data_IF_475194557936
#
_entry.id   IF_475194557936
#
_cell.length_a   1.000
_cell.length_b   1.000
_cell.length_c   1.000
_cell.angle_alpha   90.00
_cell.angle_beta   90.00
_cell.angle_gamma   90.00
#
_symmetry.space_group_name_H-M   'P 1'
#
loop_
_entity.id
_entity.type
_entity.pdbx_description
1 polymer ?
#
# COMPACT_ATOMS: atom_id res chain seq x y z
N UNK A 1 -48.65 5.11 26.42
CA UNK A 1 -48.17 4.74 25.03
C UNK A 1 -47.02 5.39 24.52
N UNK A 2 -46.28 4.35 23.83
CA UNK A 2 -44.83 4.57 22.91
C UNK A 2 -45.51 5.19 21.71
N UNK A 3 -45.19 6.36 21.29
CA UNK A 3 -45.54 6.99 19.59
C UNK A 3 -44.22 6.68 19.05
N UNK A 4 -44.79 5.78 18.07
CA UNK A 4 -43.59 5.21 16.49
C UNK A 4 -44.25 6.51 15.62
N UNK A 5 -43.19 7.19 14.64
CA UNK A 5 -43.25 7.35 13.58
C UNK A 5 -43.16 6.42 12.49
N UNK A 6 -43.54 5.90 11.45
CA UNK A 6 -43.58 5.37 10.82
C UNK A 6 -41.97 6.43 9.70
N UNK A 7 -41.07 6.19 9.25
CA UNK A 7 -39.97 6.82 8.37
C UNK A 7 -40.10 6.29 6.75
N UNK A 8 -40.77 6.75 6.04
CA UNK A 8 -40.98 6.60 4.45
C UNK A 8 -39.39 6.38 3.57
N UNK A 9 -39.48 5.02 2.87
CA UNK A 9 -37.99 4.82 2.09
C UNK A 9 -37.40 6.15 1.55
N UNK A 10 -38.06 7.14 1.32
CA UNK A 10 -37.60 8.31 0.62
C UNK A 10 -36.47 9.01 1.19
N UNK A 11 -36.86 8.39 3.01
CA UNK A 11 -36.02 9.38 4.01
C UNK A 11 -34.63 8.47 4.47
N UNK A 12 -34.78 7.38 3.74
CA UNK A 12 -33.40 6.78 3.52
C UNK A 12 -32.65 7.02 2.71
N UNK A 13 -31.30 7.72 2.95
CA UNK A 13 -30.58 8.07 1.63
C UNK A 13 -29.16 6.97 2.00
N UNK A 14 -29.18 5.71 1.58
CA UNK A 14 -27.64 5.25 1.65
C UNK A 14 -26.80 5.91 0.38
N UNK A 15 -25.85 6.49 1.56
CA UNK A 15 -24.40 7.35 0.43
C UNK A 15 -22.56 6.50 1.02
N UNK A 16 -22.23 6.88 -0.04
CA UNK A 16 -20.75 6.32 -0.05
C UNK A 16 -19.92 7.61 0.15
N UNK A 17 -18.82 8.20 1.23
CA UNK A 17 -18.58 9.02 1.03
C UNK A 17 -16.92 8.58 1.09
N UNK A 18 -15.98 9.11 0.80
CA UNK A 18 -14.67 8.93 0.43
C UNK A 18 -13.97 10.08 1.28
N UNK A 19 -12.51 9.25 2.42
CA UNK A 19 -11.83 10.08 2.72
C UNK A 19 -10.76 9.82 2.24
N UNK A 20 -9.85 11.09 1.49
CA UNK A 20 -8.88 10.74 1.33
C UNK A 20 -7.41 11.60 2.16
N UNK A 21 -6.50 10.66 2.30
CA UNK A 21 -5.33 11.32 2.92
C UNK A 21 -4.35 11.05 2.14
N UNK A 22 -3.24 12.09 2.14
CA UNK A 22 -1.71 11.76 1.07
C UNK A 22 -0.79 11.66 2.40
N UNK A 23 -0.32 10.44 1.50
CA UNK A 23 0.71 9.51 2.29
C UNK A 23 1.89 10.18 1.42
N UNK A 24 3.14 10.47 2.40
CA UNK A 24 4.42 11.00 1.57
C UNK A 24 5.53 10.45 2.56
N UNK A 25 6.65 9.42 1.54
CA UNK A 25 7.56 8.35 2.09
C UNK A 25 9.06 9.61 1.87
N UNK A 26 9.82 9.53 2.34
CA UNK A 26 10.79 10.49 2.77
C UNK A 26 11.82 9.22 1.83
N UNK A 27 12.81 10.06 1.33
CA UNK A 27 13.67 9.50 0.67
C UNK A 27 15.30 8.49 1.81
N UNK A 28 14.90 9.52 2.97
CA UNK A 28 16.43 8.71 4.49
C UNK A 28 15.20 7.79 4.68
N UNK A 29 13.98 7.43 5.01
CA UNK A 29 13.35 6.42 5.55
C UNK A 29 13.53 5.19 4.77
N UNK A 30 13.98 5.22 3.26
CA UNK A 30 14.11 4.07 2.83
C UNK A 30 15.04 3.90 2.41
N UNK A 31 16.52 5.15 2.20
CA UNK A 31 17.88 4.11 2.45
C UNK A 31 18.36 4.06 3.75
N UNK A 32 17.88 5.01 4.69
CA UNK A 32 18.41 4.62 6.41
C UNK A 32 18.46 3.51 6.69
N UNK A 33 19.78 2.56 6.99
CA UNK A 33 20.17 1.62 7.66
C UNK A 33 19.03 1.39 9.23
N UNK A 34 19.06 2.11 9.55
CA UNK A 34 18.11 2.24 11.09
C UNK A 34 16.56 2.16 10.71
N UNK A 35 15.93 2.61 9.90
CA UNK A 35 14.28 2.41 9.40
C UNK A 35 14.43 1.39 8.56
N UNK A 36 15.26 0.87 7.59
CA UNK A 36 15.07 -0.80 7.40
C UNK A 36 15.49 -1.86 7.93
N UNK A 37 14.53 -2.87 8.05
CA UNK A 37 14.86 -3.54 8.99
C UNK A 37 15.45 -4.72 7.58
N UNK A 38 16.24 -5.83 8.30
CA UNK A 38 16.51 -6.80 7.49
C UNK A 38 16.02 -8.29 7.95
N UNK A 39 15.94 -8.78 7.27
CA UNK A 39 14.91 -10.43 8.17
C UNK A 39 16.32 -11.48 8.24
N UNK A 40 16.28 -12.47 8.82
CA UNK A 40 17.76 -13.39 8.75
C UNK A 40 16.97 -14.59 8.05
N UNK A 41 16.01 -15.14 6.91
CA UNK A 41 15.22 -16.02 6.52
C UNK A 41 16.11 -17.13 6.02
N UNK A 42 17.29 -16.67 5.28
CA UNK A 42 18.09 -17.35 4.66
C UNK A 42 19.32 -17.56 5.52
N UNK A 43 19.39 -18.52 5.34
CA UNK A 43 21.36 -18.70 6.06
C UNK A 43 21.94 -20.06 5.34
N UNK A 44 22.79 -19.75 4.65
CA UNK A 44 23.69 -20.60 3.68
C UNK A 44 24.80 -20.57 4.81
N UNK A 45 25.79 -22.06 4.44
CA UNK A 45 27.26 -22.11 4.99
C UNK A 45 28.29 -23.18 4.52
N UNK A 46 29.22 -23.20 4.82
CA UNK A 46 30.02 -24.69 4.27
C UNK A 46 31.62 -24.23 4.30
N UNK A 47 31.82 -22.97 3.61
CA UNK A 47 33.20 -21.83 3.63
C UNK A 47 32.96 -20.45 4.61
N UNK A 48 33.78 -19.85 5.07
CA UNK A 48 33.67 -18.92 5.62
C UNK A 48 32.53 -18.23 6.35
N UNK A 49 32.09 -17.33 6.92
CA UNK A 49 30.90 -16.84 7.89
C UNK A 49 29.62 -17.17 7.58
N UNK A 50 29.41 -17.68 5.99
CA UNK A 50 28.49 -17.71 5.68
C UNK A 50 27.23 -16.70 5.41
N UNK A 51 26.57 -16.81 4.58
CA UNK A 51 25.85 -15.94 3.75
C UNK A 51 24.43 -15.95 4.53
N UNK A 52 24.10 -15.02 5.36
CA UNK A 52 22.61 -14.92 6.18
C UNK A 52 21.73 -13.76 5.62
N UNK A 53 20.71 -14.19 4.79
CA UNK A 53 20.03 -12.95 3.84
C UNK A 53 18.22 -12.84 4.30
N UNK A 54 17.70 -11.55 3.83
CA UNK A 54 16.18 -11.80 3.82
C UNK A 54 15.39 -12.24 2.47
N UNK A 55 14.54 -12.28 2.94
CA UNK A 55 13.27 -12.67 1.14
C UNK A 55 13.33 -11.33 1.01
N UNK A 56 12.95 -10.62 1.65
CA UNK A 56 12.09 -9.48 2.00
C UNK A 56 12.66 -7.89 3.22
N UNK A 57 12.89 -7.02 2.52
CA UNK A 57 13.14 -5.77 3.32
C UNK A 57 12.10 -4.66 3.82
N UNK A 58 11.93 -4.53 4.78
CA UNK A 58 10.57 -3.69 5.43
C UNK A 58 10.70 -2.39 6.08
N UNK A 59 10.42 -1.53 5.42
CA UNK A 59 10.68 0.37 5.31
C UNK A 59 9.85 0.74 6.51
N UNK A 60 10.21 1.33 7.86
CA UNK A 60 9.19 1.30 8.62
C UNK A 60 9.57 3.48 8.90
N UNK A 61 8.86 3.59 9.10
CA UNK A 61 8.61 5.29 9.20
C UNK A 61 9.55 5.83 10.52
N UNK A 62 9.89 5.85 11.40
CA UNK A 62 11.18 5.44 11.91
C UNK A 62 11.80 4.61 12.31
N UNK A 63 12.95 4.67 13.46
CA UNK A 63 13.83 3.29 13.65
C UNK A 63 13.20 2.59 13.94
N UNK A 64 13.76 1.43 13.57
CA UNK A 64 12.02 0.02 13.75
C UNK A 64 12.63 -0.64 15.33
N UNK A 65 13.54 -0.27 16.13
CA UNK A 65 13.61 -0.28 17.56
C UNK A 65 12.66 -0.45 18.40
N UNK A 66 12.08 1.31 17.79
CA UNK A 66 11.25 1.64 18.57
C UNK A 66 10.47 1.01 18.26
N UNK A 67 9.03 1.12 19.63
CA UNK A 67 8.00 0.37 19.64
C UNK A 67 6.83 1.41 18.87
N UNK A 68 7.07 2.79 18.57
CA UNK A 68 6.65 3.51 17.76
C UNK A 68 6.30 3.26 16.60
N UNK A 69 7.40 2.83 15.97
CA UNK A 69 7.93 2.42 14.43
C UNK A 69 6.62 1.50 13.75
N UNK A 70 6.25 2.58 12.92
CA UNK A 70 4.86 1.80 12.04
C UNK A 70 5.70 1.00 10.71
N UNK A 71 5.55 -0.24 10.37
CA UNK A 71 5.86 -0.49 8.78
C UNK A 71 5.44 -0.01 7.95
N UNK A 72 5.73 0.93 6.91
CA UNK A 72 5.11 1.45 5.67
C UNK A 72 4.89 0.41 4.69
N UNK A 73 5.98 -0.20 4.12
CA UNK A 73 5.93 -1.11 3.02
C UNK A 73 7.05 -1.78 3.39
N UNK A 74 6.73 -3.17 2.15
CA UNK A 74 8.03 -4.56 2.12
C UNK A 74 8.52 -4.14 0.58
N UNK A 75 9.89 -4.48 0.31
CA UNK A 75 10.38 -4.43 -0.82
C UNK A 75 11.18 -5.57 -0.78
N UNK A 76 11.10 -6.53 -2.32
CA UNK A 76 11.64 -7.61 -2.68
C UNK A 76 11.86 -7.71 -3.95
N UNK A 77 12.61 -8.97 -4.70
CA UNK A 77 13.11 -8.62 -6.37
C UNK A 77 12.80 -10.38 -6.13
N UNK A 78 12.18 -10.41 -7.42
CA UNK A 78 11.55 -11.41 -7.87
C UNK A 78 12.32 -11.71 -9.19
N UNK A 79 12.68 -12.87 -9.68
CA UNK A 79 12.75 -13.55 -11.01
C UNK A 79 11.88 -14.61 -11.88
N UNK A 80 11.25 -14.41 -13.00
CA UNK A 80 10.46 -15.96 -13.92
C UNK A 80 11.61 -16.48 -14.03
N UNK A 81 10.60 -17.72 -13.62
CA UNK A 81 11.68 -18.81 -14.29
C UNK A 81 12.01 -19.14 -14.99
N UNK A 82 10.98 -19.13 -16.36
CA UNK A 82 11.14 -19.27 -18.05
C UNK A 82 12.23 -17.60 -18.29
N UNK A 83 12.95 -16.60 -17.70
CA UNK A 83 13.66 -15.46 -18.37
C UNK A 83 14.86 -16.25 -18.40
N UNK A 84 15.54 -15.62 -19.60
CA UNK A 84 17.16 -15.92 -19.92
C UNK A 84 17.71 -15.56 -18.68
N UNK A 85 17.72 -14.81 -18.19
CA UNK A 85 18.63 -14.33 -17.18
C UNK A 85 18.96 -15.97 -15.82
N UNK A 86 17.64 -16.68 -16.16
CA UNK A 86 17.57 -17.99 -15.20
C UNK A 86 18.02 -19.14 -15.90
N UNK A 87 18.10 -19.19 -17.16
CA UNK A 87 18.09 -20.26 -18.11
C UNK A 87 19.74 -20.34 -18.51
N UNK A 88 19.94 -19.48 -18.21
CA UNK A 88 21.50 -19.08 -18.55
C UNK A 88 22.25 -19.47 -17.62
N UNK A 89 21.57 -19.53 -16.31
CA UNK A 89 22.47 -19.66 -15.14
C UNK A 89 22.34 -20.94 -14.44
N UNK A 90 21.36 -21.79 -15.18
CA UNK A 90 20.71 -23.10 -14.85
C UNK A 90 21.48 -24.00 -15.53
N UNK A 91 22.53 -24.79 -14.17
CA UNK A 91 23.40 -25.84 -14.25
C UNK A 91 22.97 -26.91 -14.96
N UNK A 92 21.37 -27.55 -14.39
CA UNK A 92 20.76 -28.78 -14.71
C UNK A 92 19.98 -28.52 -13.68
N UNK A 93 18.28 -29.86 -14.17
CA UNK A 93 17.11 -29.78 -13.61
C UNK A 93 17.06 -31.26 -13.21
N UNK A 94 17.23 -30.90 -11.66
CA UNK A 94 16.60 -32.28 -11.20
C UNK A 94 15.59 -33.21 -11.01
N UNK A 95 15.73 -34.50 -11.15
CA UNK A 95 14.08 -35.24 -11.43
C UNK A 95 12.82 -34.86 -10.81
N UNK A 96 12.76 -34.02 -10.10
CA UNK A 96 11.82 -33.10 -8.93
C UNK A 96 11.38 -31.86 -9.82
N UNK A 97 12.08 -31.51 -11.24
CA UNK A 97 11.67 -30.40 -12.05
C UNK A 97 12.46 -28.94 -11.44
N UNK A 98 13.31 -29.39 -10.39
CA UNK A 98 13.86 -28.03 -9.50
C UNK A 98 15.50 -27.91 -10.35
N UNK A 99 15.42 -26.23 -10.55
CA UNK A 99 16.80 -26.08 -11.19
C UNK A 99 17.69 -25.62 -10.14
N UNK A 100 19.25 -26.45 -10.86
CA UNK A 100 20.35 -26.31 -9.93
C UNK A 100 20.86 -25.55 -10.66
N UNK A 101 21.60 -24.38 -9.41
CA UNK A 101 22.30 -23.62 -9.98
C UNK A 101 24.00 -23.42 -10.03
N UNK A 102 25.03 -22.88 -10.51
CA UNK A 102 26.49 -22.84 -9.77
C UNK A 102 26.65 -22.24 -8.63
N UNK A 103 27.84 -22.94 -7.96
CA UNK A 103 28.01 -22.04 -6.44
C UNK A 103 28.22 -20.73 -6.39
N UNK A 104 28.32 -19.84 -7.24
CA UNK A 104 28.26 -18.68 -7.70
C UNK A 104 27.07 -17.84 -7.48
N UNK A 105 25.47 -18.43 -7.81
CA UNK A 105 24.94 -17.92 -8.32
C UNK A 105 24.23 -18.01 -6.70
N UNK A 106 23.20 -16.61 -6.03
CA UNK A 106 23.26 -17.18 -4.47
C UNK A 106 21.18 -16.42 -4.40
N UNK A 107 20.75 -17.85 -3.86
CA UNK A 107 19.16 -17.49 -4.08
C UNK A 107 18.61 -17.75 -4.81
N UNK A 108 18.72 -18.12 -5.65
CA UNK A 108 17.83 -17.94 -7.36
C UNK A 108 16.99 -19.09 -7.41
N UNK A 109 16.62 -20.19 -6.08
CA UNK A 109 15.20 -20.60 -5.99
C UNK A 109 14.38 -20.06 -4.96
N UNK A 110 14.64 -19.30 -4.70
CA UNK A 110 14.46 -18.11 -3.34
C UNK A 110 13.57 -16.80 -4.32
N UNK A 111 14.33 -16.49 -5.33
CA UNK A 111 13.75 -15.39 -5.99
C UNK A 111 12.71 -15.76 -7.03
N UNK A 112 12.61 -17.03 -7.10
CA UNK A 112 11.59 -17.84 -8.33
C UNK A 112 10.26 -17.66 -7.41
N UNK A 113 10.42 -18.36 -6.53
CA UNK A 113 9.70 -18.50 -5.59
C UNK A 113 8.97 -17.45 -4.86
N UNK A 114 9.50 -16.26 -4.57
CA UNK A 114 9.33 -14.91 -4.60
C UNK A 114 8.37 -14.45 -5.57
N UNK A 115 8.53 -14.49 -6.77
CA UNK A 115 7.79 -14.51 -7.94
C UNK A 115 6.74 -15.15 -8.16
N UNK A 116 6.75 -16.10 -8.05
CA UNK A 116 5.58 -17.45 -7.95
C UNK A 116 4.65 -17.26 -6.71
N UNK A 117 4.84 -16.70 -5.91
CA UNK A 117 4.31 -16.07 -4.62
C UNK A 117 3.17 -14.90 -5.30
N UNK A 118 3.96 -14.01 -5.94
CA UNK A 118 3.38 -12.81 -5.58
C UNK A 118 2.18 -13.12 -7.42
N UNK A 119 3.12 -13.78 -8.60
CA UNK A 119 1.99 -14.43 -9.54
C UNK A 119 0.70 -15.26 -9.08
N UNK A 120 0.80 -16.14 -7.75
CA UNK A 120 -0.30 -16.88 -7.41
C UNK A 120 -1.71 -15.01 -6.92
N UNK A 121 -0.82 -14.56 -6.40
CA UNK A 121 -1.53 -13.66 -5.38
C UNK A 121 -2.41 -12.49 -6.02
N UNK A 122 -1.73 -11.87 -7.23
CA UNK A 122 -2.17 -10.91 -8.53
C UNK A 122 -2.57 -11.30 -9.12
N UNK A 123 -1.89 -12.34 -10.13
CA UNK A 123 -2.63 -13.28 -10.99
C UNK A 123 -3.56 -14.54 -11.37
N UNK A 124 -3.12 -15.23 -9.87
CA UNK A 124 -4.16 -15.72 -9.94
C UNK A 124 -3.51 -17.50 -9.78
N UNK A 125 -1.98 -17.13 -10.83
CA UNK A 125 -1.62 -18.40 -10.82
C UNK A 125 0.19 -18.43 -10.79
N UNK A 126 0.58 -19.63 -10.38
CA UNK A 126 1.93 -19.45 -10.18
C UNK A 126 3.21 -18.72 -11.19
N UNK A 127 2.77 -19.73 -12.08
CA UNK A 127 3.04 -20.02 -13.75
C UNK A 127 3.22 -18.81 -14.16
N UNK A 128 2.29 -17.93 -14.39
CA UNK A 128 1.61 -17.07 -15.39
C UNK A 128 2.85 -15.51 -14.98
N UNK A 129 3.09 -15.37 -16.19
CA UNK A 129 4.18 -13.81 -15.78
C UNK A 129 3.41 -12.53 -16.09
N UNK A 130 4.17 -11.77 -14.93
CA UNK A 130 3.67 -10.31 -15.06
C UNK A 130 3.61 -9.54 -16.30
N UNK A 131 2.81 -8.77 -16.72
CA UNK A 131 3.37 -7.86 -18.43
C UNK A 131 3.20 -6.21 -17.85
N UNK A 132 3.87 -5.52 -18.27
CA UNK A 132 3.85 -3.95 -18.41
C UNK A 132 4.00 -3.46 -20.19
N UNK A 133 2.60 -3.15 -20.50
CA UNK A 133 1.42 -3.22 -20.48
C UNK A 133 0.46 -4.44 -19.94
N UNK A 134 -0.55 -4.27 -19.01
CA UNK A 134 -0.97 -5.34 -18.61
C UNK A 134 -1.74 -6.57 -19.70
N UNK A 135 -2.03 -5.74 -20.36
CA UNK A 135 -2.78 -6.17 -21.48
C UNK A 135 -1.76 -6.23 -23.16
N UNK A 136 -0.55 -6.23 -22.75
CA UNK A 136 0.34 -6.16 -24.04
C UNK A 136 0.79 -7.83 -23.97
N UNK A 137 0.90 -7.87 -25.84
CA UNK A 137 0.52 -9.51 -26.06
C UNK A 137 2.28 -9.17 -26.75
N UNK A 138 3.21 -8.50 -26.65
CA UNK A 138 4.26 -8.51 -27.14
C UNK A 138 5.64 -8.73 -25.99
N UNK A 139 6.45 -9.79 -26.56
CA UNK A 139 7.66 -10.38 -25.97
C UNK A 139 8.27 -9.16 -24.96
N UNK A 140 8.41 -7.82 -25.61
CA UNK A 140 9.20 -7.13 -24.63
C UNK A 140 8.15 -6.28 -23.62
N UNK A 141 7.00 -6.90 -23.50
CA UNK A 141 6.03 -6.71 -22.60
C UNK A 141 6.21 -7.47 -21.35
N UNK A 142 7.10 -8.12 -21.42
CA UNK A 142 7.21 -9.44 -20.03
C UNK A 142 8.19 -9.18 -19.35
N UNK A 143 7.70 -9.22 -18.14
CA UNK A 143 8.23 -8.90 -16.71
C UNK A 143 9.05 -10.08 -16.34
N UNK A 144 10.47 -9.77 -16.75
CA UNK A 144 11.46 -10.91 -16.25
C UNK A 144 12.10 -10.87 -14.90
N UNK A 145 12.43 -9.74 -14.76
CA UNK A 145 13.10 -8.89 -13.11
C UNK A 145 12.07 -7.99 -12.74
N UNK A 146 11.68 -8.77 -11.74
CA UNK A 146 10.48 -7.65 -11.05
C UNK A 146 10.57 -7.02 -9.19
N UNK A 147 10.71 -6.07 -9.57
CA UNK A 147 10.86 -5.08 -8.33
C UNK A 147 9.10 -5.00 -7.67
N UNK A 148 9.25 -6.01 -6.66
CA UNK A 148 8.13 -5.96 -5.47
C UNK A 148 7.92 -4.77 -4.62
N UNK A 149 6.80 -4.16 -4.86
CA UNK A 149 6.48 -2.70 -3.23
C UNK A 149 5.52 -3.48 -2.41
N UNK A 150 5.04 -3.55 -1.71
CA UNK A 150 4.11 -4.19 -0.77
C UNK A 150 3.89 -2.98 -0.08
N UNK A 151 2.81 -2.49 -0.07
CA UNK A 151 2.63 -1.00 0.91
C UNK A 151 1.98 -1.95 2.27
N UNK A 152 1.53 -1.44 3.39
CA UNK A 152 1.19 -2.07 4.68
C UNK A 152 -0.03 -1.28 4.15
N UNK A 153 -1.72 -2.54 5.16
CA UNK A 153 -2.68 -1.75 5.00
C UNK A 153 -3.31 -0.26 5.55
N UNK A 154 -2.50 -0.34 6.82
CA UNK A 154 -2.17 0.87 7.62
C UNK A 154 -2.10 1.89 6.60
N UNK A 155 -1.52 2.32 6.01
CA UNK A 155 -1.15 3.12 5.21
C UNK A 155 -2.19 3.40 3.58
N UNK A 156 -2.46 2.33 2.90
CA UNK A 156 -3.47 1.86 2.12
C UNK A 156 -4.69 2.09 2.21
N UNK A 157 -4.94 1.90 3.32
CA UNK A 157 -6.44 1.50 3.83
C UNK A 157 -7.16 0.97 2.95
N UNK A 158 -8.16 0.96 2.39
CA UNK A 158 -9.01 0.25 1.38
C UNK A 158 -8.45 0.32 0.07
N UNK A 159 -8.16 1.21 -0.55
CA UNK A 159 -7.70 1.28 -1.67
C UNK A 159 -6.08 2.57 -2.01
N UNK A 160 -5.26 2.27 -2.65
CA UNK A 160 -4.81 3.63 -3.19
C UNK A 160 -5.79 4.27 -4.69
N UNK A 161 -5.96 5.67 -4.37
CA UNK A 161 -6.37 6.22 -5.03
C UNK A 161 -5.93 6.77 -6.63
N UNK A 162 -6.36 5.99 -7.77
CA UNK A 162 -5.58 6.44 -8.89
C UNK A 162 -5.34 7.43 -9.60
N UNK A 163 -4.36 7.64 -10.30
CA UNK A 163 -3.86 9.10 -10.58
C UNK A 163 -2.63 9.42 -9.42
N UNK A 164 -2.98 9.12 -8.51
CA UNK A 164 -2.35 10.19 -7.33
C UNK A 164 -0.91 9.13 -7.06
N UNK A 165 -0.28 8.43 -7.83
CA UNK A 165 0.60 7.22 -7.07
C UNK A 165 1.91 7.93 -8.03
N UNK A 166 3.09 8.82 -7.44
CA UNK A 166 4.46 9.55 -7.86
C UNK A 166 5.61 8.45 -7.36
N UNK A 167 6.59 7.86 -7.79
CA UNK A 167 7.88 7.82 -7.18
C UNK A 167 9.24 8.41 -8.23
N UNK A 168 9.56 9.02 -6.82
CA UNK A 168 11.44 9.51 -8.10
C UNK A 168 12.07 8.35 -7.71
N UNK A 169 12.71 7.94 -8.75
CA UNK A 169 14.01 6.89 -9.13
C UNK A 169 15.25 7.01 -9.39
N UNK A 170 16.20 6.95 -9.19
CA UNK A 170 17.57 7.35 -10.05
C UNK A 170 18.00 6.11 -11.22
N UNK A 171 17.82 6.50 -13.02
CA UNK A 171 17.76 5.62 -13.32
C UNK A 171 19.29 4.70 -13.51
N UNK A 172 20.29 5.63 -13.00
CA UNK A 172 21.88 5.20 -13.42
C UNK A 172 22.65 5.69 -11.85
N UNK A 173 23.21 4.62 -11.21
CA UNK A 173 24.30 4.83 -10.33
C UNK A 173 25.90 4.63 -10.58
N UNK A 174 26.28 6.30 -10.70
CA UNK A 174 27.21 6.71 -11.55
C UNK A 174 28.11 6.92 -10.36
N UNK A 175 29.67 6.04 -11.74
CA UNK A 175 30.52 6.76 -11.49
C UNK A 175 31.31 6.17 -13.07
N UNK A 176 31.19 7.04 -14.22
CA UNK A 176 31.96 6.92 -15.38
C UNK A 176 33.30 7.89 -15.46
N UNK A 177 33.80 8.55 -14.43
CA UNK A 177 34.66 9.13 -15.06
C UNK A 177 35.65 8.14 -14.78
N UNK A 178 36.60 7.90 -15.12
CA UNK A 178 38.10 7.21 -15.43
C UNK A 178 38.81 6.57 -13.91
N UNK A 179 37.91 6.74 -12.64
CA UNK A 179 38.41 6.07 -11.83
C UNK A 179 38.14 4.53 -11.38
N UNK A 180 38.22 3.85 -11.02
CA UNK A 180 38.01 2.13 -10.55
C UNK A 180 37.30 2.32 -9.63
N UNK A 181 36.36 2.86 -9.02
CA UNK A 181 35.92 2.91 -7.93
C UNK A 181 34.51 1.78 -7.88
N UNK A 182 34.10 1.86 -6.49
CA UNK A 182 32.90 1.00 -6.54
C UNK A 182 31.61 1.75 -6.67
N UNK A 183 30.81 1.35 -7.55
CA UNK A 183 29.73 2.28 -7.98
C UNK A 183 28.21 1.08 -7.57
N UNK A 184 28.58 0.15 -6.41
CA UNK A 184 27.54 -1.15 -6.23
C UNK A 184 26.54 -0.33 -4.75
N UNK A 185 27.01 1.20 -4.27
CA UNK A 185 26.68 1.81 -3.19
C UNK A 185 26.33 3.45 -3.39
N UNK A 186 26.78 3.93 -4.44
CA UNK A 186 27.22 5.55 -4.40
C UNK A 186 26.01 5.97 -5.74
N UNK A 187 25.31 6.63 -5.30
CA UNK A 187 23.99 7.10 -5.75
C UNK A 187 24.59 8.23 -7.04
N UNK A 188 24.11 8.01 -7.95
CA UNK A 188 23.91 9.05 -9.38
C UNK A 188 23.19 10.46 -8.76
N UNK A 189 23.77 11.48 -8.39
CA UNK A 189 22.47 12.83 -8.81
C UNK A 189 22.16 12.94 -10.32
N UNK A 190 22.59 12.51 -11.28
CA UNK A 190 22.13 12.30 -12.62
C UNK A 190 21.04 11.17 -13.13
N UNK A 191 20.09 11.31 -14.02
CA UNK A 191 19.39 9.85 -14.46
C UNK A 191 17.68 10.11 -13.41
N UNK A 192 17.72 11.11 -12.53
CA UNK A 192 16.28 10.75 -12.08
C UNK A 192 14.89 10.88 -12.34
N UNK A 193 14.07 10.35 -12.92
CA UNK A 193 12.81 10.03 -13.30
C UNK A 193 11.83 9.84 -12.25
N UNK A 194 10.37 9.95 -12.96
CA UNK A 194 9.42 10.20 -11.90
C UNK A 194 8.67 9.16 -12.51
N UNK A 195 8.20 8.14 -12.14
CA UNK A 195 7.06 6.91 -12.14
C UNK A 195 5.76 7.49 -11.70
N UNK A 196 5.15 7.78 -12.45
CA UNK A 196 3.63 8.21 -11.93
C UNK A 196 2.16 7.28 -12.44
N UNK A 197 1.22 6.74 -12.06
CA UNK A 197 0.23 6.46 -12.94
C UNK A 197 -0.74 7.27 -13.39
N UNK A 198 -0.52 7.99 -14.02
CA UNK A 198 -1.21 9.15 -14.56
C UNK A 198 -1.51 8.38 -16.32
N UNK A 199 -3.03 8.53 -16.06
CA UNK A 199 -3.80 8.02 -17.64
C UNK A 199 -4.65 6.48 -17.16
N UNK A 200 -4.05 5.93 -15.87
CA UNK A 200 -4.53 5.25 -15.47
C UNK A 200 -6.09 4.78 -15.42
N UNK A 201 -6.84 5.94 -14.95
CA UNK A 201 -7.88 5.74 -14.99
C UNK A 201 -8.94 5.33 -16.09
N UNK A 202 -8.19 5.18 -17.61
CA UNK A 202 -8.41 5.39 -18.46
C UNK A 202 -8.66 3.98 -19.34
N UNK A 203 -7.63 3.47 -18.17
CA UNK A 203 -6.98 2.04 -19.08
C UNK A 203 -6.62 1.15 -17.95
N UNK A 204 -7.69 1.17 -16.99
CA UNK A 204 -7.77 0.42 -15.77
C UNK A 204 -8.39 -1.12 -15.96
N UNK A 205 -7.78 -2.10 -15.47
CA UNK A 205 -8.45 -3.16 -15.80
C UNK A 205 -8.80 -3.84 -14.26
N UNK A 206 -9.64 -4.68 -14.57
CA UNK A 206 -9.81 -6.14 -13.32
C UNK A 206 -9.37 -6.99 -13.61
N UNK A 207 -8.45 -7.39 -13.02
CA UNK A 207 -7.60 -9.28 -12.94
C UNK A 207 -8.32 -9.44 -10.94
N UNK A 208 -7.76 -10.85 -11.15
CA UNK A 208 -7.80 -11.91 -9.74
C UNK A 208 -7.77 -11.18 -8.99
N UNK A 209 -6.28 -10.35 -8.84
CA UNK A 209 -6.04 -9.36 -7.61
C UNK A 209 -6.46 -8.11 -7.19
N UNK A 210 -7.26 -7.77 -8.25
CA UNK A 210 -8.73 -6.52 -8.10
C UNK A 210 -8.10 -5.76 -9.37
N UNK A 211 -8.49 -3.99 -9.28
CA UNK A 211 -8.52 -3.05 -10.18
C UNK A 211 -6.94 -3.00 -10.42
N UNK A 212 -6.27 -2.85 -11.50
CA UNK A 212 -4.84 -2.83 -11.79
C UNK A 212 -4.57 -1.58 -12.90
N UNK A 213 -3.61 -0.74 -12.34
CA UNK A 213 -3.50 0.38 -13.04
C UNK A 213 -1.77 0.70 -13.90
N UNK A 214 -1.42 1.12 -14.99
CA UNK A 214 -0.32 1.18 -15.20
C UNK A 214 0.76 2.24 -14.98
N UNK A 215 1.84 1.80 -14.66
CA UNK A 215 2.77 2.91 -13.93
C UNK A 215 3.65 3.57 -15.18
N UNK A 216 3.68 4.99 -15.63
CA UNK A 216 3.89 5.15 -16.56
C UNK A 216 5.54 6.32 -16.18
N UNK A 217 6.26 6.33 -16.80
CA UNK A 217 7.54 7.50 -17.26
C UNK A 217 6.78 9.14 -17.21
N UNK A 218 6.43 9.61 -16.29
CA UNK A 218 6.12 10.88 -16.76
C UNK A 218 6.99 11.86 -17.65
N UNK A 219 7.91 11.87 -17.80
CA UNK A 219 8.42 11.92 -19.26
C UNK A 219 8.25 12.16 -20.48
N UNK A 220 7.45 10.59 -20.53
CA UNK A 220 6.94 9.99 -21.53
C UNK A 220 6.10 8.73 -21.75
N UNK A 221 4.76 9.43 -21.08
CA UNK A 221 3.55 8.26 -20.62
C UNK A 221 3.21 7.99 -21.77
N UNK A 222 3.02 7.73 -22.86
CA UNK A 222 2.99 6.89 -24.08
C UNK A 222 3.90 5.86 -24.47
N UNK A 223 4.90 5.73 -23.98
CA UNK A 223 5.88 4.67 -24.94
C UNK A 223 6.61 3.99 -23.65
N UNK A 224 6.49 4.64 -22.54
CA UNK A 224 7.63 3.84 -21.44
C UNK A 224 6.18 3.28 -20.25
N UNK A 225 5.80 2.34 -20.41
CA UNK A 225 5.10 1.62 -19.42
C UNK A 225 6.20 0.70 -18.37
N UNK A 226 6.35 0.90 -17.20
CA UNK A 226 7.24 0.34 -16.23
C UNK A 226 6.68 -0.70 -15.57
N UNK A 227 5.41 -0.62 -15.04
CA UNK A 227 4.97 -1.83 -14.33
C UNK A 227 3.30 -1.31 -13.87
N UNK A 228 2.83 -2.04 -12.91
CA UNK A 228 1.88 -1.74 -12.92
C UNK A 228 1.43 -1.64 -11.47
N UNK A 229 0.26 -0.96 -10.63
CA UNK A 229 0.25 -0.90 -9.29
C UNK A 229 -1.29 -1.78 -9.18
N UNK A 230 -1.40 -2.19 -8.32
CA UNK A 230 -2.53 -3.19 -7.78
C UNK A 230 -3.35 -2.20 -6.51
N UNK A 231 -4.48 -1.50 -6.54
CA UNK A 231 -4.76 -0.19 -5.94
C UNK A 231 -5.35 -0.86 -4.65
N UNK A 232 -5.92 -1.85 -4.75
CA UNK A 232 -7.09 -2.33 -3.69
C UNK A 232 -5.48 -3.45 -2.47
N UNK A 233 -5.16 -4.24 -3.32
CA UNK A 233 -3.43 -4.74 -2.85
C UNK A 233 -2.71 -4.35 -2.01
N UNK A 234 -2.30 -2.76 -2.64
CA UNK A 234 -1.35 -2.00 -2.38
C UNK A 234 -0.07 -2.36 -2.88
N UNK A 235 0.08 -3.22 -4.14
CA UNK A 235 1.51 -3.96 -4.21
C UNK A 235 1.21 -2.99 -5.66
N UNK A 236 2.77 -2.71 -5.67
CA UNK A 236 3.14 -2.05 -7.07
C UNK A 236 4.14 -2.90 -7.52
N UNK A 237 4.46 -3.64 -9.03
CA UNK A 237 5.34 -4.52 -9.36
C UNK A 237 5.95 -3.62 -10.98
N UNK A 238 7.02 -3.34 -10.54
CA UNK A 238 7.73 -2.73 -11.18
C UNK A 238 8.91 -3.70 -12.41
N UNK A 239 9.07 -3.27 -13.41
CA UNK A 239 9.97 -4.10 -14.40
C UNK A 239 11.47 -3.53 -14.07
N UNK A 240 12.12 -4.31 -13.40
CA UNK A 240 13.69 -3.71 -12.96
C UNK A 240 14.60 -3.06 -14.14
N UNK A 241 14.34 -3.88 -15.60
CA UNK A 241 15.03 -3.51 -16.75
C UNK A 241 14.16 -1.95 -17.47
N UNK A 242 13.32 -1.89 -17.18
CA UNK A 242 12.79 -0.69 -17.79
C UNK A 242 12.83 0.56 -16.69
N UNK A 243 12.64 0.51 -15.62
CA UNK A 243 12.89 1.47 -14.62
C UNK A 243 14.64 1.82 -14.21
N UNK A 244 15.39 0.71 -14.85
CA UNK A 244 16.85 0.98 -14.67
C UNK A 244 17.34 0.81 -15.92
N UNK A 245 18.57 1.23 -16.05
CA UNK A 245 19.77 0.41 -17.31
C UNK A 245 20.18 -0.72 -16.80
N UNK A 246 19.58 -1.69 -17.18
CA UNK A 246 19.97 -3.25 -16.94
C UNK A 246 21.51 -3.65 -17.55
N UNK A 247 21.85 -2.57 -18.57
CA UNK A 247 22.79 -2.89 -19.06
C UNK A 247 23.77 -1.96 -18.57
N UNK A 248 24.06 -1.59 -17.18
CA UNK A 248 24.67 -0.20 -16.16
C UNK A 248 26.03 -1.23 -15.89
N UNK A 249 26.93 -0.42 -15.98
CA UNK A 249 28.27 -1.48 -15.19
C UNK A 249 27.96 -1.42 -14.15
N UNK A 250 28.13 -2.47 -13.22
CA UNK A 250 28.14 -2.81 -11.89
C UNK A 250 29.81 -3.35 -11.36
N UNK A 251 30.01 -2.07 -10.07
CA UNK A 251 31.80 -2.61 -9.59
C UNK A 251 30.91 -2.34 -7.87
N UNK A 252 31.79 -3.48 -7.48
CA UNK A 252 31.61 -3.79 -5.75
C UNK A 252 31.93 -4.58 -4.94
N UNK A 253 31.48 -5.20 -3.87
CA UNK A 253 31.46 -5.91 -2.82
C UNK A 253 30.33 -7.15 -2.78
N UNK A 254 29.91 -8.14 -3.26
CA UNK A 254 28.77 -8.43 -2.77
C UNK A 254 29.20 -9.71 -1.57
N UNK A 255 28.22 -10.55 -1.31
CA UNK A 255 28.33 -11.28 0.05
C UNK A 255 28.76 -12.76 -0.44
N UNK A 256 29.50 -13.77 -0.53
CA UNK A 256 30.14 -14.67 -0.81
C UNK A 256 30.59 -16.25 -0.29
N UNK A 257 30.17 -17.52 -0.44
CA UNK A 257 30.55 -18.38 0.47
C UNK A 257 32.09 -18.57 -0.34
N UNK A 258 32.63 -17.82 0.82
CA UNK A 258 34.07 -18.23 0.91
C UNK A 258 34.89 -17.49 1.99
N UNK A 259 36.02 -17.99 1.95
CA UNK A 259 36.96 -17.67 3.21
C UNK A 259 37.95 -16.60 2.65
N UNK A 260 37.89 -16.27 1.97
CA UNK A 260 38.66 -15.11 1.16
C UNK A 260 37.77 -13.19 1.62
N UNK A 261 39.03 -12.51 1.65
CA UNK A 261 38.35 -10.70 1.73
C UNK A 261 39.45 -10.60 0.59
N UNK A 262 38.51 -10.01 -0.31
CA UNK A 262 39.28 -9.69 -1.59
C UNK A 262 39.51 -8.15 -1.90
N UNK A 263 39.38 -7.44 -0.80
CA UNK A 263 39.67 -5.93 -0.76
C UNK A 263 40.28 -5.72 0.59
N UNK A 264 41.28 -4.55 0.89
CA UNK A 264 41.48 -4.41 2.02
C UNK A 264 40.59 -3.50 3.10
N UNK A 265 39.49 -4.19 4.39
CA UNK A 265 38.27 -3.70 4.74
C UNK A 265 37.20 -4.18 4.48
N UNK A 266 37.30 -5.45 3.29
CA UNK A 266 36.19 -5.89 2.62
C UNK A 266 35.68 -7.10 4.70
N UNK A 267 34.84 -7.46 4.68
CA UNK A 267 34.41 -8.55 5.85
C UNK A 267 34.82 -9.97 4.81
N UNK A 268 35.19 -11.13 5.49
CA UNK A 268 35.68 -12.11 5.03
C UNK A 268 34.38 -12.86 4.78
N UNK A 269 34.08 -13.54 3.24
CA UNK A 269 33.09 -13.87 3.21
C UNK A 269 32.57 -13.11 1.87
N UNK A 270 32.97 -12.34 1.29
CA UNK A 270 32.97 -11.33 0.38
C UNK A 270 33.74 -11.37 -0.94
N UNK A 271 33.13 -11.43 -2.26
CA UNK A 271 33.75 -11.46 -3.63
C UNK A 271 33.54 -10.09 -4.23
N UNK A 272 34.66 -9.36 -5.22
CA UNK A 272 34.07 -8.21 -6.10
C UNK A 272 33.08 -8.74 -7.13
N UNK A 273 32.89 -7.71 -7.81
CA UNK A 273 32.26 -7.94 -8.92
C UNK A 273 32.85 -6.48 -9.75
N UNK A 274 32.95 -6.99 -11.05
CA UNK A 274 33.57 -5.66 -12.01
C UNK A 274 35.44 -5.51 -11.90
N UNK A 275 35.58 -5.59 -11.09
CA UNK A 275 37.20 -5.22 -10.54
C UNK A 275 38.02 -5.61 -11.74
N UNK A 276 37.69 -6.84 -12.58
CA UNK A 276 38.51 -7.35 -13.82
C UNK A 276 38.07 -7.13 -15.12
N UNK A 277 36.80 -7.62 -15.14
CA UNK A 277 35.42 -7.54 -16.40
C UNK A 277 34.94 -6.05 -16.25
N UNK A 278 35.30 -5.66 -17.39
CA UNK A 278 34.56 -3.71 -17.40
C UNK A 278 33.04 -3.98 -18.06
N UNK A 279 32.81 -5.56 -18.56
CA UNK A 279 31.40 -5.68 -19.22
C UNK A 279 30.31 -6.59 -17.78
N UNK A 280 30.81 -6.29 -17.24
CA UNK A 280 29.88 -6.75 -15.64
C UNK A 280 28.31 -5.92 -15.94
N UNK A 281 27.38 -6.80 -15.98
CA UNK A 281 26.11 -5.63 -16.14
C UNK A 281 25.02 -5.88 -14.80
N UNK A 282 24.36 -4.69 -14.54
CA UNK A 282 23.30 -5.00 -13.56
C UNK A 282 22.45 -6.24 -13.55
N UNK A 283 22.02 -6.32 -14.88
CA UNK A 283 21.27 -7.59 -15.48
C UNK A 283 22.10 -8.01 -16.45
N UNK A 284 22.27 -9.35 -16.91
CA UNK A 284 21.83 -10.43 -15.39
C UNK A 284 22.55 -10.51 -14.64
N UNK A 285 24.17 -10.12 -14.57
CA UNK A 285 25.25 -10.78 -13.46
C UNK A 285 25.19 -10.16 -12.04
N UNK A 286 24.56 -9.03 -11.81
CA UNK A 286 24.14 -8.81 -10.14
C UNK A 286 23.29 -9.42 -9.53
N UNK A 287 21.98 -9.79 -10.49
CA UNK A 287 20.89 -10.07 -10.41
C UNK A 287 21.11 -11.89 -10.05
N UNK A 288 22.15 -12.40 -10.91
CA UNK A 288 22.40 -13.89 -10.27
C UNK A 288 23.03 -14.14 -9.21
N UNK A 289 24.09 -13.27 -9.17
CA UNK A 289 25.19 -13.60 -8.50
C UNK A 289 25.06 -12.60 -6.78
N UNK A 290 24.20 -12.30 -7.09
CA UNK A 290 24.77 -11.42 -5.47
C UNK A 290 23.21 -11.74 -4.71
N UNK A 291 23.33 -11.65 -3.56
CA UNK A 291 21.79 -12.10 -2.13
C UNK A 291 20.91 -11.46 -2.47
N UNK A 292 19.29 -11.63 -2.05
CA UNK A 292 18.54 -10.41 -2.18
C UNK A 292 18.50 -9.41 -1.78
N UNK A 293 19.48 -9.55 -0.44
CA UNK A 293 19.71 -8.50 0.82
C UNK A 293 20.63 -7.34 -0.13
N UNK A 294 21.79 -7.72 -0.79
CA UNK A 294 22.64 -6.61 -1.34
C UNK A 294 21.85 -6.12 -2.77
N UNK A 295 21.04 -7.11 -3.58
CA UNK A 295 20.39 -6.29 -4.76
C UNK A 295 19.86 -5.19 -3.61
N UNK A 296 18.63 -5.06 -3.14
CA UNK A 296 17.76 -4.56 -2.39
C UNK A 296 18.67 -2.90 -1.53
N UNK A 297 19.84 -2.99 -1.16
CA UNK A 297 20.59 -2.26 -0.41
C UNK A 297 21.07 -1.66 -1.68
N UNK A 298 21.66 -1.78 -2.47
CA UNK A 298 21.76 -1.13 -4.10
C UNK A 298 20.71 -0.55 -4.49
N UNK A 299 19.02 -1.15 -4.39
CA UNK A 299 18.27 -0.56 -5.04
C UNK A 299 17.95 0.88 -3.66
N UNK A 300 17.66 0.31 -2.53
CA UNK A 300 17.41 1.78 -1.67
C UNK A 300 18.46 2.67 -1.16
N UNK A 301 19.42 2.30 -1.41
CA UNK A 301 20.91 3.23 -1.60
C UNK A 301 21.18 3.65 -2.39
N UNK A 302 21.38 3.40 -3.85
CA UNK A 302 21.69 4.22 -5.08
C UNK A 302 20.67 4.91 -5.58
N UNK A 303 19.23 3.95 -5.60
CA UNK A 303 17.87 4.36 -6.59
C UNK A 303 16.98 5.29 -5.86
N UNK A 304 16.97 5.85 -4.65
CA UNK A 304 15.94 6.32 -4.16
C UNK A 304 16.52 7.62 -3.41
N UNK A 305 18.42 7.40 -3.11
CA UNK A 305 18.69 8.18 -2.72
C UNK A 305 18.88 8.66 -0.97
N UNK A 306 20.04 9.32 -0.47
CA UNK A 306 19.73 9.37 0.90
C UNK A 306 19.17 10.89 1.30
N UNK A 307 18.73 11.46 0.51
CA UNK A 307 18.13 13.02 1.02
C UNK A 307 17.53 13.18 2.03
N UNK A 308 16.71 14.19 2.02
CA UNK A 308 15.30 14.71 2.48
C UNK A 308 14.44 14.81 1.96
N UNK A 309 13.98 14.65 0.60
CA UNK A 309 13.49 14.54 -0.35
C UNK A 309 12.16 13.66 -0.76
N UNK A 310 11.26 13.61 -1.13
CA UNK A 310 10.44 12.73 -1.08
C UNK A 310 10.44 11.97 -2.14
N UNK A 311 10.76 10.29 -1.70
CA UNK A 311 11.01 9.02 -2.61
C UNK A 311 9.49 8.69 -2.94
N UNK A 312 8.41 8.83 -2.59
CA UNK A 312 7.58 7.89 -3.06
C UNK A 312 6.44 8.64 -2.21
N UNK A 313 5.32 9.37 -2.62
CA UNK A 313 3.50 9.68 -2.48
C UNK A 313 2.52 9.25 -3.19
N UNK A 314 1.39 9.08 -2.71
CA UNK A 314 0.28 8.87 -2.90
C UNK A 314 -0.70 9.13 -1.98
N UNK A 315 -2.02 9.56 -2.61
CA UNK A 315 -3.47 9.19 -1.92
C UNK A 315 -4.22 8.00 -1.81
N UNK A 316 -4.44 7.54 -0.42
CA UNK A 316 -5.28 6.06 0.25
C UNK A 316 -6.94 6.73 -0.06
N UNK A 317 -7.88 5.81 -0.05
CA UNK A 317 -8.82 6.03 0.16
C UNK A 317 -10.05 5.32 0.90
N UNK A 318 -10.55 6.14 1.96
CA UNK A 318 -11.15 5.03 2.52
C UNK A 318 -13.05 5.09 2.33
N UNK A 319 -13.37 4.27 2.31
CA UNK A 319 -14.69 3.78 2.00
C UNK A 319 -15.51 3.76 3.21
N UNK A 320 -15.95 5.26 3.34
CA UNK A 320 -17.13 5.03 4.45
C UNK A 320 -18.47 4.70 3.86
N UNK A 321 -19.01 3.57 3.82
CA UNK A 321 -20.71 3.58 4.09
C UNK A 321 -21.50 3.78 4.84
N UNK A 322 -22.51 5.26 4.66
CA UNK A 322 -22.90 5.78 5.58
C UNK A 322 -24.62 5.65 4.97
N UNK A 323 -25.54 5.39 6.37
CA UNK A 323 -26.63 5.56 6.06
C UNK A 323 -27.09 6.93 6.28
N UNK A 324 -28.12 7.99 5.92
CA UNK A 324 -28.59 9.31 6.68
C UNK A 324 -29.90 8.53 6.49
N UNK A 325 -30.32 9.37 7.71
CA UNK A 325 -31.87 8.71 7.70
C UNK A 325 -32.59 10.13 8.33
N UNK A 326 -33.45 10.83 7.68
CA UNK A 326 -34.33 11.80 7.71
C UNK A 326 -35.81 11.03 8.61
N UNK A 327 -35.63 12.61 9.57
CA UNK A 327 -37.21 12.09 10.27
C UNK A 327 -37.29 13.49 10.22
N UNK A 328 -38.81 14.01 9.69
CA UNK A 328 -38.98 15.27 10.11
C UNK A 328 -40.37 14.53 11.04
N UNK A 329 -39.98 15.92 11.91
CA UNK A 329 -41.10 16.01 13.55
C UNK A 329 -42.10 17.33 12.72
N UNK A 330 -43.26 16.93 12.33
CA UNK A 330 -44.13 17.95 12.07
C UNK A 330 -44.70 18.81 13.19
N UNK A 331 -45.06 19.87 13.09
CA UNK A 331 -45.56 21.07 13.76
C UNK A 331 -46.65 20.47 15.06
N UNK A 332 -47.71 19.45 14.26
CA UNK A 332 -48.65 19.20 15.57
C UNK A 332 -48.30 17.40 15.81
N UNK A 333 -46.74 17.18 15.71
CA UNK A 333 -46.27 15.72 16.06
C UNK A 333 -45.77 15.73 17.40
N UNK A 334 -45.27 14.68 18.38
CA UNK A 334 -44.49 14.84 19.27
C UNK A 334 -44.58 16.24 20.14
N UNK A 335 -46.16 16.61 20.48
CA UNK A 335 -45.66 17.45 21.41
C UNK A 335 -46.40 17.57 22.66
N UNK A 336 -46.41 16.04 23.00
CA UNK A 336 -46.54 15.65 24.81
C UNK A 336 -45.67 14.80 24.99
N UNK A 337 -45.76 14.34 26.21
CA UNK A 337 -44.74 13.05 27.14
C UNK A 337 -45.34 12.74 27.67
N UNK A 338 -44.70 11.13 27.67
CA UNK A 338 -45.66 10.26 28.17
C UNK A 338 -44.82 9.86 29.71
N UNK A 339 -44.31 11.07 30.03
CA UNK A 339 -43.98 10.99 31.82
C UNK A 339 -44.96 10.97 32.57
N UNK A 340 -45.50 9.63 33.85
CA UNK A 340 -46.49 10.30 34.58
C UNK A 340 -46.69 11.40 35.23
N UNK A 341 -45.69 12.47 35.27
CA UNK A 341 -45.55 13.95 35.82
C UNK A 341 -46.56 14.45 34.98
N UNK A 342 -46.74 14.54 33.46
CA UNK A 342 -47.69 15.11 32.86
C UNK A 342 -48.91 15.50 32.71
N UNK A 343 -49.50 14.40 32.92
CA UNK A 343 -51.16 14.18 33.58
C UNK A 343 -51.17 14.15 34.90
N UNK A 344 -52.61 15.13 35.27
CA UNK A 344 -53.30 14.43 36.38
C UNK A 344 -53.88 13.18 36.65
N UNK A 345 -54.31 12.89 38.26
CA UNK A 345 -55.17 11.57 37.73
C UNK A 345 -56.56 11.47 36.87
N UNK A 346 -57.07 13.05 36.17
CA UNK A 346 -58.17 13.07 35.86
C UNK A 346 -57.67 13.32 33.93
N UNK A 347 -56.67 12.86 33.65
CA UNK A 347 -56.34 12.72 32.43
C UNK A 347 -56.27 14.06 31.47
N UNK A 348 -55.85 15.04 32.86
CA UNK A 348 -55.66 16.36 32.29
C UNK A 348 -54.41 17.13 32.17
N UNK A 349 -53.71 17.93 30.87
CA UNK A 349 -52.84 18.19 30.86
C UNK A 349 -51.89 19.16 32.80
N UNK A 350 -51.06 18.71 32.75
CA UNK A 350 -50.29 19.90 34.34
C UNK A 350 -49.92 21.13 33.80
N UNK A 351 -50.42 21.92 34.37
CA UNK A 351 -50.37 23.37 34.05
C UNK A 351 -48.99 23.73 34.80
N UNK A 352 -48.18 24.44 34.51
CA UNK A 352 -46.94 24.77 35.01
C UNK A 352 -47.22 26.00 36.18
N UNK A 353 -48.04 27.11 35.73
CA UNK A 353 -48.33 27.94 36.49
C UNK A 353 -50.03 28.04 36.79
N UNK A 354 -50.54 28.13 38.14
CA UNK A 354 -51.94 28.44 38.70
C UNK A 354 -53.04 29.16 38.06
N UNK A 355 -53.83 29.18 37.50
CA UNK A 355 -54.70 30.16 36.88
C UNK A 355 -54.54 30.88 35.62
N UNK A 356 -54.00 30.16 34.82
CA UNK A 356 -54.38 30.68 33.09
C UNK A 356 -54.33 28.95 32.44
N UNK A 357 -55.46 28.25 33.04
CA UNK A 357 -55.02 27.19 32.01
C UNK A 357 -55.78 27.00 30.85
N UNK A 358 -56.30 28.06 30.36
CA UNK A 358 -56.67 28.04 28.88
C UNK A 358 -55.78 28.97 27.94
N UNK A 359 -54.94 29.21 28.45
CA UNK A 359 -53.91 29.96 27.72
C UNK A 359 -52.10 28.96 27.50
N UNK A 360 -52.37 28.43 28.24
CA UNK A 360 -50.56 27.37 28.33
C UNK A 360 -50.63 26.18 26.91
N UNK A 361 -49.31 26.98 26.26
CA UNK A 361 -49.41 26.04 25.18
C UNK A 361 -48.09 24.87 25.50
N UNK A 362 -48.53 23.26 25.17
CA UNK A 362 -47.87 22.15 25.65
C UNK A 362 -46.71 22.26 25.07
N UNK A 363 -45.14 22.40 25.63
CA UNK A 363 -43.93 22.22 25.17
C UNK A 363 -43.42 21.05 25.62
N UNK A 364 -42.42 20.30 24.69
CA UNK A 364 -41.58 18.92 24.93
C UNK A 364 -40.60 19.47 24.80
N UNK A 365 -39.23 18.78 25.79
CA UNK A 365 -38.08 18.44 24.74
C UNK A 365 -37.42 17.19 24.69
N UNK A 366 -36.51 16.95 23.43
CA UNK A 366 -36.31 16.30 22.77
C UNK A 366 -34.95 15.71 23.01
N UNK A 367 -34.61 14.57 23.87
CA UNK A 367 -33.12 14.35 23.96
C UNK A 367 -32.71 13.33 23.74
N UNK A 368 -33.50 12.09 23.02
CA UNK A 368 -32.71 10.85 22.29
C UNK A 368 -33.54 10.17 21.14
N UNK A 369 -33.18 10.05 20.06
CA UNK A 369 -33.98 9.61 19.01
C UNK A 369 -34.00 8.14 19.24
N UNK A 370 -34.83 6.92 18.94
CA UNK A 370 -34.67 5.49 18.94
C UNK A 370 -35.19 5.16 17.59
N UNK A 371 -34.46 3.94 16.74
CA UNK A 371 -34.65 3.57 15.76
C UNK A 371 -34.97 2.20 15.67
N UNK A 372 -35.86 1.73 15.37
CA UNK A 372 -36.67 0.47 15.66
C UNK A 372 -36.85 -0.36 14.22
N UNK A 373 -36.95 -1.31 14.38
CA UNK A 373 -37.12 -2.54 13.17
C UNK A 373 -38.63 -2.65 13.05
N UNK A 374 -39.11 -3.29 12.06
CA UNK A 374 -40.47 -3.79 11.92
C UNK A 374 -41.06 -4.32 13.01
N UNK A 375 -40.61 -5.29 13.96
CA UNK A 375 -40.66 -5.93 14.76
C UNK A 375 -40.40 -5.65 16.12
N UNK A 376 -40.56 -3.91 16.43
CA UNK A 376 -40.05 -3.00 17.00
C UNK A 376 -39.06 -3.06 18.11
N UNK A 377 -38.13 -3.62 17.74
CA UNK A 377 -36.46 -3.78 17.95
C UNK A 377 -35.65 -2.25 18.13
N UNK A 378 -35.23 -2.20 18.90
CA UNK A 378 -34.13 -1.05 18.80
C UNK A 378 -33.15 -1.21 18.62
N UNK A 379 -33.03 -0.73 17.49
CA UNK A 379 -31.57 -1.06 16.51
C UNK A 379 -29.77 -0.08 16.63
N UNK A 380 -30.56 1.30 16.93
CA UNK A 380 -30.08 2.52 17.22
C UNK A 380 -30.46 3.44 18.26
N UNK A 381 -29.87 4.41 18.91
CA UNK A 381 -30.40 5.44 20.03
C UNK A 381 -29.07 6.51 19.34
N UNK A 382 -29.77 7.63 18.43
CA UNK A 382 -29.41 9.12 18.48
C UNK A 382 -29.21 9.49 19.77
N UNK A 383 -28.26 10.13 20.34
CA UNK A 383 -28.68 11.17 21.46
C UNK A 383 -27.79 12.71 20.92
N UNK A 384 -28.67 13.25 20.79
CA UNK A 384 -28.81 14.86 21.23
C UNK A 384 -27.57 15.48 22.02
N UNK A 385 -26.70 16.56 21.62
CA UNK A 385 -25.52 17.13 22.38
C UNK A 385 -26.49 18.16 23.67
N UNK A 386 -27.63 18.53 23.15
CA UNK A 386 -28.27 19.68 23.94
C UNK A 386 -29.89 18.99 23.93
N UNK A 387 -30.73 19.11 24.87
CA UNK A 387 -32.57 19.15 24.58
C UNK A 387 -32.65 19.92 24.33
N UNK A 388 -33.61 19.97 22.93
CA UNK A 388 -33.87 20.79 21.73
C UNK A 388 -35.84 20.78 22.13
N UNK A 389 -36.32 22.35 22.33
CA UNK A 389 -37.95 22.15 22.94
C UNK A 389 -38.06 22.25 21.20
N UNK A 390 -39.31 21.52 21.66
CA UNK A 390 -40.28 21.08 20.32
C UNK A 390 -41.70 21.81 21.06
N UNK A 391 -42.65 22.83 20.44
CA UNK A 391 -43.61 23.08 20.73
C UNK A 391 -44.50 22.85 19.33
N UNK A 392 -45.65 22.95 19.15
CA UNK A 392 -46.80 23.26 17.91
C UNK A 392 -46.49 24.00 16.82
N UNK A 393 -45.74 25.48 16.78
CA UNK A 393 -45.47 26.06 15.92
C UNK A 393 -44.30 25.86 15.20
N UNK A 394 -43.31 24.79 15.53
CA UNK A 394 -42.12 24.64 14.89
C UNK A 394 -42.57 23.03 14.42
N UNK A 395 -41.44 23.07 13.39
CA UNK A 395 -41.28 21.83 12.80
C UNK A 395 -39.75 21.89 12.86
N UNK A 396 -39.53 20.67 12.58
CA UNK A 396 -38.16 20.08 13.34
C UNK A 396 -37.75 18.94 12.41
N UNK A 397 -36.18 19.07 11.74
CA UNK A 397 -36.23 18.33 10.80
C UNK A 397 -34.66 17.57 11.79
N UNK A 398 -34.69 16.16 11.83
CA UNK A 398 -33.47 15.20 12.53
C UNK A 398 -32.91 14.77 10.93
N UNK A 399 -31.48 14.46 11.49
CA UNK A 399 -30.69 13.65 10.66
C UNK A 399 -29.74 13.35 11.18
N UNK A 400 -30.40 11.60 11.14
CA UNK A 400 -29.39 10.84 11.86
C UNK A 400 -28.43 10.52 10.45
N UNK A 401 -27.12 10.41 10.86
CA UNK A 401 -25.94 9.45 10.00
C UNK A 401 -25.14 8.34 10.94
N UNK A 402 -25.76 7.09 10.52
CA UNK A 402 -25.33 5.84 10.82
C UNK A 402 -23.90 5.69 9.74
N UNK A 403 -23.11 6.06 10.19
CA UNK A 403 -21.42 4.94 10.01
C UNK A 403 -21.00 3.88 9.76
N UNK A 404 -21.01 3.28 9.00
CA UNK A 404 -20.96 1.62 9.84
C UNK A 404 -19.27 1.02 8.31
#
# INVERSE_FOLDING_TARGET
MAIFKEIPGSDIRAGRSFLHQLVDIPQQSISGSVSRKKYKAFITGGKGPGITSSLFQTVHDNNFSLQSANPVFDITVGLYSGSTTVTDAVTSVDYFGKFLFSSQSVMMNEKIDVYRQYSQLLLGSADIQFRSPVTGTLEQDKINEALFISFRRQFTRDEIKPETFAMKFFTTASVVDDNPGFNLSTTSEAGSQIFTDIGSTATQTTLFGGKVGHIVNANNPTNKLVGSLWYQKGIAVLDLSKIMLGSQHVSGVIRAINDNSPAVGSPTGTMVIGSGNPEVKFIPDLMVSASVDDILDHVCMCRFSSGTYTAMTFQNTTNINSTLIFCRVGSDEFNYSSNPTYTDESDTLNVLEGGIENRQQSFTFFTSVGLYDAHDNLLAVAKLSRPVEKNNEKSLALRVRIDF
#
